data_IF_205706218335
#
_entry.id   IF_205706218335
#
_cell.length_a   1.000
_cell.length_b   1.000
_cell.length_c   1.000
_cell.angle_alpha   90.00
_cell.angle_beta   90.00
_cell.angle_gamma   90.00
#
_symmetry.space_group_name_H-M   'P 1'
#
loop_
_entity.id
_entity.type
_entity.pdbx_description
1 polymer ?
#
# COMPACT_ATOMS: atom_id res chain seq x y z
N UNK A 1 2.85 -11.80 -0.78
CA UNK A 1 1.63 -11.34 -0.16
C UNK A 1 1.61 -10.35 0.61
N UNK A 2 1.57 -9.20 0.30
CA UNK A 2 1.97 -7.89 1.81
C UNK A 2 1.47 -8.25 2.44
N UNK A 3 1.69 -7.71 3.27
CA UNK A 3 0.72 -8.34 4.81
C UNK A 3 0.96 -6.61 5.69
N UNK A 4 -0.03 -6.50 6.45
CA UNK A 4 0.38 -5.42 7.33
C UNK A 4 1.43 -5.57 8.18
N UNK A 5 2.22 -4.46 8.09
CA UNK A 5 3.74 -4.20 9.13
C UNK A 5 5.07 -5.44 8.27
N UNK A 6 4.91 -5.83 7.35
CA UNK A 6 6.17 -6.47 6.38
C UNK A 6 6.90 -5.31 5.95
N UNK A 7 8.00 -6.40 6.41
CA UNK A 7 9.40 -5.50 5.92
C UNK A 7 9.49 -5.44 4.34
N UNK A 8 9.84 -4.29 3.72
CA UNK A 8 9.98 -4.38 2.50
C UNK A 8 11.29 -3.93 2.14
N UNK A 9 12.06 -4.01 0.87
CA UNK A 9 13.38 -3.40 0.87
C UNK A 9 14.14 -4.37 0.82
N UNK A 10 15.97 -3.77 0.12
CA UNK A 10 17.28 -3.76 0.51
C UNK A 10 17.59 -3.49 1.38
N UNK A 11 17.42 -2.96 2.26
CA UNK A 11 18.24 -3.00 3.81
C UNK A 11 18.37 -1.66 3.56
N UNK A 12 18.93 -1.02 2.77
CA UNK A 12 19.85 0.26 2.18
C UNK A 12 18.66 1.59 2.21
N UNK A 13 18.61 2.33 3.01
CA UNK A 13 18.14 3.44 3.24
C UNK A 13 17.09 4.18 4.19
N UNK A 14 16.70 5.50 3.82
CA UNK A 14 15.89 5.53 4.81
C UNK A 14 14.51 4.57 5.28
N UNK A 15 14.43 5.00 6.36
CA UNK A 15 13.02 4.14 7.13
C UNK A 15 12.11 4.81 6.08
N UNK A 16 10.75 4.63 5.67
CA UNK A 16 9.97 4.66 4.84
C UNK A 16 8.89 3.52 5.45
N UNK A 17 7.49 4.10 5.27
CA UNK A 17 6.07 3.86 5.27
C UNK A 17 5.55 4.00 3.86
N UNK A 18 5.07 2.30 3.28
CA UNK A 18 4.54 2.02 1.97
C UNK A 18 2.79 1.56 2.17
N UNK A 19 2.02 2.21 1.81
CA UNK A 19 0.62 1.83 1.34
C UNK A 19 0.60 1.87 -0.02
N UNK A 20 0.04 0.17 0.15
CA UNK A 20 -0.38 -0.14 -1.27
C UNK A 20 -1.83 -0.64 -1.34
N UNK A 21 -2.19 -0.47 -2.54
CA UNK A 21 -3.46 -0.99 -3.19
C UNK A 21 -3.15 -1.76 -4.38
N UNK A 22 -3.14 -3.46 -4.76
CA UNK A 22 -2.95 -4.00 -5.18
C UNK A 22 -3.71 -3.53 -6.59
N UNK A 23 -5.24 -3.73 -6.33
CA UNK A 23 -6.18 -3.43 -7.45
C UNK A 23 -7.63 -2.69 -6.41
N UNK A 24 -7.51 -1.31 -6.87
CA UNK A 24 -8.83 -0.25 -6.36
C UNK A 24 -9.97 -0.91 -7.55
N UNK A 25 -11.11 -1.15 -7.01
CA UNK A 25 -12.44 -1.49 -7.68
C UNK A 25 -12.43 -2.73 -8.48
N UNK A 26 -11.79 -3.78 -7.49
CA UNK A 26 -11.74 -5.52 -8.28
C UNK A 26 -13.05 -5.72 -8.70
N UNK A 27 -14.02 -5.24 -8.47
CA UNK A 27 -15.43 -5.53 -9.27
C UNK A 27 -15.37 -4.94 -10.51
N UNK A 28 -15.15 -3.89 -10.46
CA UNK A 28 -15.15 -3.26 -11.83
C UNK A 28 -13.66 -3.63 -12.78
N UNK A 29 -12.98 -4.25 -12.35
CA UNK A 29 -12.09 -5.22 -13.19
C UNK A 29 -12.84 -6.26 -13.92
N UNK A 30 -13.65 -7.10 -12.53
CA UNK A 30 -14.06 -8.26 -12.86
C UNK A 30 -15.67 -8.19 -13.93
N UNK A 31 -15.68 -7.13 -13.77
CA UNK A 31 -16.72 -6.67 -14.81
C UNK A 31 -16.65 -5.67 -16.49
N UNK A 32 -15.22 -5.84 -16.41
CA UNK A 32 -14.52 -5.08 -17.51
C UNK A 32 -14.90 -3.46 -17.79
N UNK A 33 -15.44 -2.96 -16.95
CA UNK A 33 -15.31 -2.16 -16.62
C UNK A 33 -13.90 -1.24 -16.66
N UNK A 34 -14.20 0.59 -16.83
CA UNK A 34 -12.85 1.70 -16.67
C UNK A 34 -12.94 2.08 -15.30
N UNK A 35 -11.42 2.62 -15.61
CA UNK A 35 -11.37 3.21 -14.24
C UNK A 35 -10.84 2.71 -12.83
N UNK A 36 -10.66 0.93 -13.09
CA UNK A 36 -9.92 0.52 -11.75
C UNK A 36 -8.26 1.07 -11.99
N UNK A 37 -7.83 0.83 -10.73
CA UNK A 37 -6.07 1.36 -10.16
C UNK A 37 -5.57 0.11 -9.71
N UNK A 38 -4.26 0.45 -10.12
CA UNK A 38 -3.19 0.04 -8.72
C UNK A 38 -3.13 1.30 -8.54
N UNK A 39 -2.82 1.73 -6.81
CA UNK A 39 -2.04 2.84 -6.35
C UNK A 39 -1.10 2.38 -5.53
N UNK A 40 0.12 3.09 -4.98
CA UNK A 40 1.00 3.52 -3.97
C UNK A 40 1.66 4.63 -3.67
N UNK A 41 1.24 4.52 -2.48
CA UNK A 41 1.79 5.72 -1.58
C UNK A 41 2.79 5.78 -0.69
N UNK A 42 3.78 6.55 -0.99
CA UNK A 42 5.10 6.27 0.09
C UNK A 42 5.39 7.84 1.19
N UNK A 43 5.68 6.96 1.86
CA UNK A 43 5.65 8.44 3.37
C UNK A 43 6.76 7.84 3.92
N UNK A 44 7.40 9.03 4.79
CA UNK A 44 7.94 9.23 5.89
C UNK A 44 7.91 8.48 7.20
N UNK A 45 8.65 7.57 7.53
CA UNK A 45 7.91 6.94 8.47
C UNK A 45 7.55 7.41 10.24
N UNK A 46 7.03 8.82 10.09
CA UNK A 46 6.65 9.39 11.38
C UNK A 46 4.88 10.09 10.99
N UNK A 47 5.06 9.76 9.49
CA UNK A 47 3.47 10.99 8.88
C UNK A 47 2.38 9.99 8.62
N UNK A 48 2.63 8.40 8.88
CA UNK A 48 1.75 7.20 8.73
C UNK A 48 1.05 7.46 9.72
N UNK A 49 -1.01 7.85 9.98
CA UNK A 49 -1.78 7.88 10.42
C UNK A 49 -1.90 6.34 11.22
N UNK A 50 -2.25 5.90 12.35
CA UNK A 50 -2.67 4.23 12.58
C UNK A 50 -3.93 4.65 12.65
N UNK A 51 -4.96 4.83 11.79
CA UNK A 51 -6.40 5.28 11.70
C UNK A 51 -6.84 4.63 10.52
N UNK A 52 -7.00 3.28 10.86
CA UNK A 52 -8.63 2.65 9.89
C UNK A 52 -9.61 2.93 8.55
N UNK A 53 -8.26 3.17 7.59
CA UNK A 53 -8.97 2.95 6.36
C UNK A 53 -8.08 1.51 6.25
N UNK A 54 -9.08 0.50 6.34
CA UNK A 54 -9.12 -1.02 6.46
C UNK A 54 -8.15 -1.67 5.18
N UNK A 55 -8.67 -0.65 4.01
CA UNK A 55 -8.46 -0.96 2.40
C UNK A 55 -7.13 -0.98 2.08
N UNK A 56 -6.07 -0.70 2.72
CA UNK A 56 -4.60 -0.08 2.08
C UNK A 56 -3.57 -0.99 2.90
N UNK A 57 -2.91 -1.73 2.41
CA UNK A 57 -1.58 -2.46 3.28
C UNK A 57 -0.89 -2.03 3.42
N UNK A 58 -0.31 -1.61 4.36
CA UNK A 58 1.63 -0.53 5.24
C UNK A 58 2.26 -1.38 5.42
N UNK A 59 3.23 -1.23 4.75
CA UNK A 59 4.62 -2.00 5.15
C UNK A 59 5.65 -1.11 4.94
N UNK A 60 6.62 -1.66 5.91
CA UNK A 60 7.76 -0.78 6.19
C UNK A 60 8.68 -1.08 5.30
N UNK A 61 9.05 0.11 4.89
CA UNK A 61 10.89 -0.05 4.12
C UNK A 61 11.71 -0.39 5.30
N UNK A 62 12.88 -1.47 4.51
CA UNK A 62 14.18 -1.62 5.66
C UNK A 62 15.17 -1.63 4.60
#
# INVERSE_FOLDING_TARGET
MLYIGEKLGTGYGPRLDVAVDPLEGTSIVASGGWNALAVLAVLITATCFTHRICTWITCRWS
#
